data_IF_399443264804
#
_entry.id   IF_399443264804
#
_cell.length_a   1.000
_cell.length_b   1.000
_cell.length_c   1.000
_cell.angle_alpha   90.00
_cell.angle_beta   90.00
_cell.angle_gamma   90.00
#
_symmetry.space_group_name_H-M   'P 1'
#
loop_
_entity.id
_entity.type
_entity.pdbx_description
1 polymer ?
#
# COMPACT_ATOMS: atom_id res chain seq x y z
N UNK A 1 -16.85 -21.73 24.09
CA UNK A 1 -17.27 -20.79 25.40
C UNK A 1 -16.22 -20.32 26.09
N UNK A 2 -14.85 -20.73 26.22
CA UNK A 2 -14.09 -20.16 27.33
C UNK A 2 -13.41 -18.64 27.39
N UNK A 3 -12.99 -18.79 25.62
CA UNK A 3 -12.26 -17.12 25.58
C UNK A 3 -13.55 -16.07 25.27
N UNK A 4 -15.01 -16.04 25.73
CA UNK A 4 -15.73 -15.06 25.65
C UNK A 4 -15.47 -14.79 26.93
N UNK A 5 -15.78 -15.81 27.95
CA UNK A 5 -15.92 -15.59 29.31
C UNK A 5 -14.49 -14.75 29.93
N UNK A 6 -13.48 -15.17 29.45
CA UNK A 6 -12.37 -14.57 29.74
C UNK A 6 -12.19 -13.12 29.50
N UNK A 7 -12.53 -12.97 28.27
CA UNK A 7 -12.12 -11.06 28.13
C UNK A 7 -13.52 -10.55 28.67
N UNK A 8 -14.56 -10.92 29.50
CA UNK A 8 -15.39 -10.36 30.14
C UNK A 8 -15.26 -9.85 31.48
N UNK A 9 -14.37 -11.00 31.95
CA UNK A 9 -13.50 -10.94 33.07
C UNK A 9 -12.67 -10.26 32.75
N UNK A 10 -11.33 -9.65 32.11
CA UNK A 10 -10.65 -8.39 31.56
C UNK A 10 -10.93 -7.41 31.58
N UNK A 11 -11.82 -7.09 31.06
CA UNK A 11 -12.84 -5.76 30.58
C UNK A 11 -13.27 -5.56 32.32
N UNK A 12 -13.52 -6.17 32.91
CA UNK A 12 -13.78 -6.11 34.49
C UNK A 12 -12.64 -5.88 35.81
N UNK A 13 -11.74 -5.77 34.85
CA UNK A 13 -9.95 -5.94 35.42
C UNK A 13 -9.59 -7.02 36.64
N UNK A 14 -10.11 -7.77 35.57
CA UNK A 14 -9.59 -9.23 36.98
C UNK A 14 -8.71 -9.55 35.95
N UNK A 15 -7.69 -9.93 36.17
CA UNK A 15 -6.38 -10.45 35.89
C UNK A 15 -6.65 -12.34 35.31
N UNK A 16 -6.68 -12.30 33.99
CA UNK A 16 -7.24 -14.09 34.01
C UNK A 16 -6.18 -14.61 32.56
N UNK A 17 -5.42 -15.45 33.03
CA UNK A 17 -4.29 -16.21 32.83
C UNK A 17 -5.10 -17.12 31.71
N UNK A 18 -4.95 -16.71 30.36
CA UNK A 18 -5.84 -18.19 29.77
C UNK A 18 -4.41 -18.91 28.84
N UNK A 19 -4.99 -20.19 28.76
CA UNK A 19 -4.31 -20.87 27.93
C UNK A 19 -4.18 -20.39 26.43
N UNK A 20 -3.11 -20.47 25.67
CA UNK A 20 -2.69 -20.08 24.63
C UNK A 20 -4.29 -20.83 23.50
N UNK A 21 -4.29 -21.54 23.96
CA UNK A 21 -4.99 -22.77 23.03
C UNK A 21 -6.43 -22.38 23.25
N UNK A 22 -6.54 -21.60 24.26
CA UNK A 22 -8.35 -21.46 24.79
C UNK A 22 -8.75 -20.01 24.28
N UNK A 23 -7.83 -19.36 23.49
CA UNK A 23 -8.00 -18.01 23.09
C UNK A 23 -8.23 -18.55 21.68
N UNK A 24 -9.31 -17.59 21.82
CA UNK A 24 -10.78 -17.87 20.58
C UNK A 24 -11.04 -16.76 19.90
N UNK A 25 -9.39 -15.62 20.04
CA UNK A 25 -9.48 -14.59 18.60
C UNK A 25 -9.13 -14.74 17.50
N UNK A 26 -9.52 -15.50 16.70
CA UNK A 26 -8.91 -15.35 15.55
C UNK A 26 -9.10 -14.13 14.83
N UNK A 27 -8.28 -13.58 14.59
CA UNK A 27 -8.62 -12.00 13.54
C UNK A 27 -8.71 -12.82 12.21
N UNK A 28 -10.36 -12.96 12.18
CA UNK A 28 -11.41 -12.93 10.58
C UNK A 28 -11.50 -11.69 10.03
N UNK A 29 -10.92 -12.36 8.94
CA UNK A 29 -11.25 -11.11 7.55
C UNK A 29 -12.09 -11.60 6.68
N UNK A 30 -12.82 -10.94 6.23
CA UNK A 30 -13.79 -11.50 4.90
C UNK A 30 -13.43 -12.86 3.97
N UNK A 31 -11.90 -12.51 3.81
CA UNK A 31 -11.42 -13.73 2.85
C UNK A 31 -10.83 -15.05 3.55
N UNK A 32 -10.75 -15.15 4.91
CA UNK A 32 -10.79 -16.42 5.97
C UNK A 32 -12.04 -15.95 7.06
N UNK A 33 -12.92 -16.41 7.50
CA UNK A 33 -14.07 -16.09 7.39
C UNK A 33 -14.05 -17.01 8.85
N UNK A 34 -12.85 -18.42 8.53
CA UNK A 34 -12.71 -19.54 9.84
C UNK A 34 -11.16 -19.02 10.58
N UNK A 35 -10.27 -18.03 10.15
CA UNK A 35 -9.18 -18.05 10.52
C UNK A 35 -8.35 -18.76 10.32
N UNK A 36 -8.42 -19.81 9.29
CA UNK A 36 -7.86 -21.14 8.69
C UNK A 36 -6.92 -20.57 7.71
N UNK A 37 -6.72 -19.43 7.31
CA UNK A 37 -6.38 -18.70 6.14
C UNK A 37 -5.40 -17.75 5.98
N UNK A 38 -4.80 -17.80 6.76
CA UNK A 38 -3.56 -17.02 8.25
C UNK A 38 -3.14 -16.39 6.82
N UNK A 39 -2.30 -17.49 6.00
CA UNK A 39 -1.17 -16.96 5.32
C UNK A 39 -1.54 -16.48 3.94
N UNK A 40 -3.01 -16.80 3.81
CA UNK A 40 -3.69 -15.71 2.50
C UNK A 40 -3.66 -14.31 2.46
N UNK A 41 -3.98 -13.93 4.17
CA UNK A 41 -4.27 -12.68 4.78
C UNK A 41 -3.30 -11.53 4.60
N UNK A 42 -2.03 -12.57 4.83
CA UNK A 42 -0.76 -11.43 4.59
C UNK A 42 -0.34 -11.19 3.20
N UNK A 43 -0.80 -12.32 2.51
CA UNK A 43 -0.54 -12.01 0.67
C UNK A 43 -1.89 -10.80 0.66
N UNK A 44 -3.26 -11.04 0.82
CA UNK A 44 -3.60 -10.02 0.47
C UNK A 44 -3.47 -8.34 1.20
N UNK A 45 -2.73 -8.40 1.86
CA UNK A 45 -1.87 -7.13 2.83
C UNK A 45 -1.21 -6.94 2.07
N UNK A 46 -0.37 -7.12 1.68
CA UNK A 46 1.00 -6.71 0.56
C UNK A 46 0.36 -6.68 -0.57
N UNK A 47 -0.64 -7.18 -1.67
CA UNK A 47 -1.25 -6.57 -2.43
C UNK A 47 -1.83 -5.44 -2.53
N UNK A 48 -2.68 -5.45 -1.34
CA UNK A 48 -3.35 -3.79 -1.13
C UNK A 48 -2.10 -2.87 -0.57
N UNK A 49 -1.23 -3.10 -0.08
CA UNK A 49 0.00 -2.10 0.11
C UNK A 49 0.77 -1.23 -1.43
N UNK A 50 1.02 -2.51 -1.76
CA UNK A 50 1.42 -2.68 -3.44
C UNK A 50 0.82 -1.22 -4.55
N UNK A 51 -1.14 -2.22 -4.41
CA UNK A 51 -1.92 -1.08 -5.21
C UNK A 51 -1.84 0.27 -4.70
N UNK A 52 -1.61 0.90 -3.63
CA UNK A 52 -1.61 2.17 -2.46
C UNK A 52 -0.62 2.57 -2.48
N UNK A 53 0.18 2.07 -3.09
CA UNK A 53 2.08 2.84 -3.38
C UNK A 53 1.54 4.07 -4.03
N UNK A 54 2.05 5.35 -3.52
CA UNK A 54 2.13 6.27 -4.33
C UNK A 54 3.68 6.66 -4.75
N UNK A 55 4.56 5.58 -4.67
CA UNK A 55 5.66 5.68 -5.58
C UNK A 55 6.36 4.66 -5.83
N UNK A 56 7.36 4.80 -6.87
CA UNK A 56 7.49 3.55 -7.77
C UNK A 56 8.47 3.07 -6.81
N UNK A 57 9.44 3.78 -5.62
CA UNK A 57 10.27 2.99 -4.76
C UNK A 57 9.57 2.69 -4.04
N UNK A 58 8.39 2.84 -3.34
CA UNK A 58 7.61 2.54 -2.60
C UNK A 58 7.29 1.11 -3.28
N UNK A 59 7.17 0.92 -4.15
CA UNK A 59 5.91 -0.54 -4.94
C UNK A 59 7.51 -1.43 -4.61
N UNK A 60 8.82 -1.08 -5.11
CA UNK A 60 9.75 -1.62 -5.02
C UNK A 60 9.99 -2.35 -3.94
N UNK A 61 9.60 -1.64 -3.05
CA UNK A 61 10.33 -2.14 -2.00
C UNK A 61 9.31 -3.23 -0.95
N UNK A 62 8.01 -2.95 -1.45
CA UNK A 62 6.97 -3.75 -1.53
C UNK A 62 7.05 -4.94 -2.01
N UNK A 63 7.80 -5.08 -2.97
CA UNK A 63 8.08 -6.12 -3.85
C UNK A 63 9.13 -7.10 -3.46
N UNK A 64 10.23 -6.30 -2.89
CA UNK A 64 11.19 -6.71 -2.05
C UNK A 64 10.98 -7.74 -0.73
N UNK A 65 10.05 -7.30 -0.26
CA UNK A 65 9.28 -8.03 1.25
C UNK A 65 8.57 -9.39 0.39
N UNK A 66 8.50 -9.61 -1.00
CA UNK A 66 7.96 -10.65 -1.65
C UNK A 66 8.62 -11.84 -2.07
N UNK A 67 9.98 -11.08 -1.87
CA UNK A 67 11.29 -11.83 -2.89
C UNK A 67 12.46 -12.06 -1.97
N UNK A 68 12.17 -11.39 -0.51
CA UNK A 68 13.93 -11.75 0.13
C UNK A 68 14.13 -12.66 0.64
N UNK A 69 15.09 -13.40 0.06
CA UNK A 69 15.49 -14.85 0.02
C UNK A 69 15.41 -15.81 1.26
N UNK A 70 15.62 -14.52 2.23
CA UNK A 70 15.38 -15.64 3.73
C UNK A 70 14.13 -15.52 4.37
N UNK A 71 13.19 -14.52 4.38
CA UNK A 71 11.62 -14.46 5.18
C UNK A 71 10.74 -14.41 4.07
N UNK A 72 10.79 -14.19 2.94
CA UNK A 72 9.75 -14.24 1.72
C UNK A 72 8.89 -14.91 1.61
N UNK A 73 7.73 -14.44 1.37
CA UNK A 73 7.15 -15.33 0.62
C UNK A 73 7.22 -16.71 -0.93
N UNK A 74 8.28 -16.13 -1.45
CA UNK A 74 9.28 -16.78 -2.32
C UNK A 74 9.92 -18.43 -1.63
N UNK A 75 10.65 -17.99 -1.25
CA UNK A 75 11.15 -19.03 0.04
C UNK A 75 10.96 -20.41 0.50
N UNK A 76 9.50 -19.50 1.00
CA UNK A 76 8.75 -20.09 1.90
C UNK A 76 7.75 -21.29 1.29
N UNK A 77 7.70 -20.96 -0.39
CA UNK A 77 6.60 -21.89 -0.74
C UNK A 77 7.30 -22.58 -1.65
N UNK A 78 8.56 -22.35 -1.86
CA UNK A 78 9.45 -23.58 -2.11
C UNK A 78 10.21 -24.49 -1.42
N UNK A 79 10.42 -23.90 -0.37
CA UNK A 79 10.64 -25.10 0.65
C UNK A 79 9.54 -25.70 1.56
N UNK A 80 7.93 -25.28 0.95
CA UNK A 80 6.81 -26.35 1.04
C UNK A 80 7.04 -27.41 -0.38
N UNK A 81 7.24 -26.86 -1.71
CA UNK A 81 7.33 -27.62 -2.59
C UNK A 81 8.76 -28.94 -2.06
N UNK A 82 9.68 -28.19 -1.87
CA UNK A 82 10.67 -29.39 -1.53
C UNK A 82 9.96 -30.16 -0.07
N UNK A 83 9.23 -30.19 0.77
CA UNK A 83 8.50 -30.88 1.79
C UNK A 83 7.59 -31.68 1.06
N UNK A 84 6.95 -31.10 0.16
CA UNK A 84 5.99 -31.77 -0.22
C UNK A 84 6.16 -32.88 -1.43
N UNK A 85 7.39 -32.81 -2.21
CA UNK A 85 8.20 -33.68 -3.01
C UNK A 85 8.44 -35.35 -2.00
N UNK A 86 9.22 -34.87 -1.00
CA UNK A 86 9.52 -35.53 -0.14
C UNK A 86 8.64 -36.21 1.09
N UNK A 87 7.02 -35.96 1.07
CA UNK A 87 6.15 -36.37 1.69
C UNK A 87 5.49 -37.14 0.69
N UNK A 88 5.59 -36.92 -0.34
CA UNK A 88 5.38 -37.85 -1.13
C UNK A 88 6.23 -38.94 -2.20
N UNK A 89 7.38 -38.98 -1.80
CA UNK A 89 8.09 -40.08 -1.89
C UNK A 89 7.92 -41.50 -1.52
N UNK A 90 6.60 -41.93 -2.22
CA UNK A 90 6.10 -43.09 -1.98
C UNK A 90 6.87 -43.77 -3.49
N UNK A 91 7.51 -44.95 -3.36
CA UNK A 91 7.64 -45.45 -4.24
C UNK A 91 6.91 -46.39 -5.24
N UNK A 92 6.22 -45.52 -5.80
CA UNK A 92 5.24 -46.00 -6.58
C UNK A 92 4.67 -45.25 -7.97
N UNK A 93 4.37 -45.27 -9.13
CA UNK A 93 4.22 -44.61 -10.25
C UNK A 93 3.49 -43.26 -9.92
N UNK A 94 2.52 -43.30 -9.01
CA UNK A 94 1.78 -42.05 -8.56
C UNK A 94 2.01 -40.85 -7.82
N UNK A 95 3.38 -41.61 -6.90
CA UNK A 95 3.60 -40.90 -5.90
C UNK A 95 5.14 -40.26 -7.07
N UNK A 96 5.57 -40.79 -7.91
CA UNK A 96 6.52 -39.91 -8.65
C UNK A 96 6.19 -39.22 -9.63
N UNK A 97 4.90 -39.49 -10.07
CA UNK A 97 4.34 -38.62 -10.98
C UNK A 97 4.06 -36.77 -9.83
N UNK A 98 3.84 -37.41 -8.86
CA UNK A 98 3.12 -36.47 -8.19
C UNK A 98 4.41 -35.70 -7.37
N UNK A 99 5.37 -36.19 -7.08
CA UNK A 99 6.29 -35.80 -6.65
C UNK A 99 7.44 -34.61 -7.49
N UNK A 100 7.06 -35.23 -9.63
CA UNK A 100 7.31 -34.54 -10.47
C UNK A 100 6.64 -33.09 -10.50
N UNK A 101 5.73 -33.39 -10.39
CA UNK A 101 4.57 -32.06 -10.15
C UNK A 101 5.16 -30.73 -9.33
N UNK A 102 5.33 -31.36 -8.04
CA UNK A 102 6.27 -30.37 -7.15
C UNK A 102 7.35 -29.96 -7.18
N UNK A 103 8.32 -31.13 -7.90
CA UNK A 103 9.60 -30.30 -8.31
C UNK A 103 9.40 -28.95 -9.47
N UNK A 104 8.62 -29.38 -10.19
CA UNK A 104 7.71 -28.03 -11.74
C UNK A 104 7.45 -27.38 -11.15
N UNK A 105 6.72 -27.38 -9.98
CA UNK A 105 5.98 -26.25 -9.37
C UNK A 105 6.94 -25.43 -8.93
N UNK A 106 8.00 -25.54 -8.51
CA UNK A 106 9.30 -25.41 -7.39
C UNK A 106 9.97 -24.64 -8.25
N UNK A 107 9.80 -25.41 -9.43
CA UNK A 107 10.62 -24.37 -10.89
C UNK A 107 10.54 -23.42 -11.07
N UNK A 108 9.38 -23.41 -11.83
CA UNK A 108 8.28 -22.23 -11.67
C UNK A 108 8.47 -20.93 -11.37
N UNK A 109 8.05 -21.35 -9.90
CA UNK A 109 8.09 -20.19 -8.60
C UNK A 109 9.56 -19.83 -9.15
N UNK A 110 10.77 -20.32 -8.76
CA UNK A 110 12.32 -19.55 -9.56
C UNK A 110 11.74 -18.92 -10.40
N UNK A 111 11.23 -18.87 -12.13
CA UNK A 111 11.27 -18.59 -12.54
C UNK A 111 10.07 -17.08 -12.11
N UNK A 112 9.02 -17.18 -11.84
CA UNK A 112 8.33 -16.10 -11.59
C UNK A 112 8.85 -15.16 -10.27
N UNK A 113 10.38 -15.77 -9.37
CA UNK A 113 11.04 -14.64 -8.61
C UNK A 113 11.84 -14.14 -9.47
N UNK A 114 12.33 -14.71 -10.58
CA UNK A 114 13.46 -13.95 -11.43
C UNK A 114 12.77 -12.90 -12.18
N UNK A 115 11.71 -13.13 -12.80
CA UNK A 115 10.85 -12.33 -13.51
C UNK A 115 10.59 -11.02 -12.42
N UNK A 116 9.98 -11.23 -11.15
CA UNK A 116 9.65 -10.18 -10.12
C UNK A 116 10.68 -9.05 -9.90
N UNK A 117 11.90 -10.07 -9.62
CA UNK A 117 13.20 -9.49 -9.09
C UNK A 117 13.06 -8.11 -10.53
N UNK A 118 13.71 -8.51 -11.86
CA UNK A 118 13.40 -7.55 -12.73
C UNK A 118 12.17 -6.79 -12.57
N UNK A 119 11.13 -6.90 -12.49
CA UNK A 119 9.88 -6.12 -12.45
C UNK A 119 10.55 -4.68 -11.63
N UNK A 120 11.32 -5.15 -10.32
CA UNK A 120 11.54 -4.52 -9.07
C UNK A 120 12.37 -3.39 -9.94
N UNK A 121 13.44 -4.26 -9.99
CA UNK A 121 14.79 -2.78 -10.50
C UNK A 121 13.87 -2.02 -11.73
N UNK A 122 13.08 -2.57 -12.21
CA UNK A 122 12.40 -1.64 -13.41
C UNK A 122 12.06 -0.47 -12.96
N UNK A 123 10.84 -1.07 -11.37
CA UNK A 123 9.98 0.18 -10.72
C UNK A 123 11.30 1.43 -10.86
N UNK A 124 11.99 0.56 -9.90
CA UNK A 124 13.22 1.75 -9.42
C UNK A 124 13.45 2.44 -10.76
N UNK A 125 14.03 2.13 -11.32
CA UNK A 125 14.42 2.97 -12.73
C UNK A 125 13.44 3.83 -12.99
N UNK A 126 12.12 3.59 -12.95
CA UNK A 126 11.12 4.66 -13.08
C UNK A 126 11.21 6.18 -12.21
N UNK A 127 12.25 6.17 -10.97
CA UNK A 127 12.56 7.12 -10.61
C UNK A 127 11.13 7.98 -9.47
N UNK A 128 11.14 9.45 -9.22
CA UNK A 128 9.92 9.62 -8.55
C UNK A 128 8.88 10.19 -9.46
N UNK A 129 7.66 9.61 -8.99
CA UNK A 129 6.39 10.57 -10.12
C UNK A 129 6.91 12.23 -10.28
N UNK A 130 6.48 12.12 -11.94
CA UNK A 130 6.80 13.65 -11.89
C UNK A 130 6.03 14.45 -11.45
N UNK A 131 6.54 15.53 -10.19
CA UNK A 131 5.49 16.28 -9.16
C UNK A 131 5.16 17.16 -10.55
N UNK A 132 3.57 17.37 -10.21
CA UNK A 132 2.90 17.93 -11.13
C UNK A 132 3.22 19.92 -10.51
N UNK A 133 3.74 19.95 -11.74
CA UNK A 133 3.84 21.78 -12.13
C UNK A 133 2.62 22.14 -11.59
N UNK A 134 3.02 22.58 -10.99
CA UNK A 134 1.90 24.12 -10.92
C UNK A 134 1.37 25.24 -11.60
N UNK A 135 2.14 25.12 -12.61
CA UNK A 135 1.28 25.91 -13.84
C UNK A 135 0.10 24.60 -14.40
N UNK A 136 0.45 23.33 -14.55
CA UNK A 136 0.17 22.59 -15.48
C UNK A 136 -1.44 22.39 -14.36
N UNK A 137 -1.38 22.45 -13.06
CA UNK A 137 -2.59 21.99 -12.49
C UNK A 137 -3.32 23.48 -12.66
N UNK A 138 -2.98 24.41 -12.71
CA UNK A 138 -3.34 26.01 -12.87
C UNK A 138 -4.61 25.88 -14.38
N UNK A 139 -3.57 25.09 -15.05
CA UNK A 139 -4.45 25.04 -16.42
C UNK A 139 -5.55 24.13 -16.26
N UNK A 140 -5.22 22.99 -15.99
CA UNK A 140 -6.34 22.03 -15.30
C UNK A 140 -7.30 22.47 -14.90
N UNK A 141 -7.10 23.29 -14.09
CA UNK A 141 -8.07 23.86 -12.73
C UNK A 141 -8.52 24.96 -13.63
N UNK A 142 -8.33 25.63 -14.78
CA UNK A 142 -9.13 26.72 -15.08
C UNK A 142 -9.69 26.14 -16.59
N UNK A 143 -9.45 24.91 -17.10
CA UNK A 143 -10.45 24.06 -18.02
C UNK A 143 -11.63 23.46 -17.61
N UNK A 144 -11.36 23.26 -16.21
CA UNK A 144 -12.60 22.65 -15.30
C UNK A 144 -13.28 23.79 -14.31
N UNK A 145 -13.00 25.05 -14.58
CA UNK A 145 -13.46 26.07 -13.58
C UNK A 145 -15.03 26.21 -14.63
N UNK A 146 -16.06 26.80 -13.78
CA UNK A 146 -17.08 27.21 -14.52
C UNK A 146 -16.75 28.41 -14.91
N UNK A 147 -17.71 28.83 -15.79
CA UNK A 147 -17.29 30.06 -16.56
C UNK A 147 -17.84 31.09 -15.59
N UNK A 148 -17.16 31.46 -15.01
CA UNK A 148 -17.07 33.10 -14.64
C UNK A 148 -18.15 34.24 -15.08
N UNK A 149 -19.71 34.01 -15.32
CA UNK A 149 -20.81 35.08 -15.70
C UNK A 149 -19.93 36.18 -15.05
N UNK A 150 -19.17 36.73 -16.38
CA UNK A 150 -18.64 38.27 -17.06
C UNK A 150 -20.29 38.77 -17.25
N UNK A 151 -21.04 39.24 -15.98
CA UNK A 151 -22.48 39.72 -16.44
C UNK A 151 -22.87 41.23 -15.04
N UNK A 152 -22.42 41.85 -15.24
CA UNK A 152 -22.12 42.71 -14.42
C UNK A 152 -21.88 44.46 -15.00
N UNK A 153 -22.91 45.26 -15.71
CA UNK A 153 -22.27 46.39 -16.63
C UNK A 153 -21.64 47.14 -15.81
N UNK A 154 -20.77 47.87 -15.83
CA UNK A 154 -19.90 49.32 -16.35
C UNK A 154 -20.94 49.99 -15.81
N UNK A 155 -21.46 50.33 -14.39
CA UNK A 155 -21.77 51.55 -14.23
C UNK A 155 -20.81 52.81 -14.04
N UNK A 156 -20.58 53.42 -15.43
CA UNK A 156 -19.68 54.61 -15.34
C UNK A 156 -20.51 55.81 -14.59
N UNK A 157 -19.84 56.01 -13.59
CA UNK A 157 -19.97 57.62 -12.54
C UNK A 157 -19.09 58.41 -13.56
N UNK A 158 -19.13 58.79 -14.31
CA UNK A 158 -18.51 60.49 -14.82
C UNK A 158 -18.57 61.53 -13.68
N UNK A 159 -17.21 61.47 -12.74
CA UNK A 159 -16.82 62.42 -11.88
C UNK A 159 -15.50 62.87 -12.63
N UNK A 160 -15.10 64.13 -13.35
CA UNK A 160 -13.69 64.32 -13.76
C UNK A 160 -13.63 65.65 -12.44
N UNK A 161 -12.81 65.53 -12.02
CA UNK A 161 -11.82 66.67 -11.48
C UNK A 161 -10.51 65.96 -10.94
N UNK A 162 -9.44 66.57 -11.76
CA UNK A 162 -8.81 67.36 -11.10
C UNK A 162 -7.76 67.70 -10.25
N UNK A 163 -6.61 67.13 -10.68
CA UNK A 163 -5.04 67.79 -9.90
C UNK A 163 -4.56 67.27 -8.61
N UNK A 164 -3.47 66.83 -8.57
CA UNK A 164 -2.30 67.20 -7.36
C UNK A 164 -2.37 65.90 -6.16
N UNK A 165 -1.27 64.92 -6.68
CA UNK A 165 -0.39 64.65 -5.86
C UNK A 165 -0.30 65.59 -4.38
N UNK A 166 -0.02 65.41 -3.23
CA UNK A 166 1.12 65.50 -2.29
C UNK A 166 1.31 64.20 -1.36
N UNK A 167 2.81 64.24 -1.64
CA UNK A 167 3.02 63.33 -0.49
C UNK A 167 3.64 63.92 1.04
N UNK A 168 3.17 63.50 2.19
CA UNK A 168 3.11 63.59 2.98
C UNK A 168 4.92 63.58 3.37
N UNK A 169 5.59 64.60 4.33
CA UNK A 169 6.49 64.61 5.00
C UNK A 169 7.54 63.49 5.97
N UNK A 170 8.94 63.29 6.23
CA UNK A 170 9.45 62.48 6.80
C UNK A 170 9.74 62.76 8.14
N UNK A 171 10.01 62.16 8.99
CA UNK A 171 10.13 62.58 10.72
C UNK A 171 10.92 63.84 10.87
N UNK A 172 10.89 64.48 11.76
CA UNK A 172 12.12 65.36 12.41
C UNK A 172 12.73 64.85 13.42
N UNK A 173 14.11 64.95 13.04
CA UNK A 173 14.78 64.43 14.69
C UNK A 173 14.87 65.58 15.72
N UNK A 174 14.55 65.28 16.71
CA UNK A 174 14.57 65.82 18.10
C UNK A 174 16.17 65.71 18.71
N UNK A 175 16.91 67.20 18.76
CA UNK A 175 18.11 67.33 19.95
C UNK A 175 17.93 66.82 20.51
#
# INVERSE_FOLDING_TARGET
MAGHAARMLTAADYQVDLDPRLDASPVTTPAGPHGTRVHGLHIVAVAERLKAADTYDAAASLTEQVLDPVDCVLARLSEFFDAAEQANAVDNEDGFDLGGRFTDAARRLTEISEDLHVASDRLRALGPPGVPNWQTQLTAYRETAPPQHAGAPATVLTQSAATALPTPPGPRRSR
#
